data_IF_825349808912
#
_entry.id   IF_825349808912
#
_cell.length_a   1.000
_cell.length_b   1.000
_cell.length_c   1.000
_cell.angle_alpha   90.00
_cell.angle_beta   90.00
_cell.angle_gamma   90.00
#
_symmetry.space_group_name_H-M   'P 1'
#
loop_
_entity.id
_entity.type
_entity.pdbx_description
1 polymer ?
#
# COMPACT_ATOMS: atom_id res chain seq x y z
N UNK A 1 21.42 2.86 12.12
CA UNK A 1 20.89 3.63 11.60
C UNK A 1 20.01 3.53 10.82
N UNK A 2 20.35 2.90 9.56
CA UNK A 2 19.95 2.50 8.40
C UNK A 2 19.18 1.37 8.62
N UNK A 3 19.26 0.35 9.22
CA UNK A 3 18.23 -0.79 9.41
C UNK A 3 17.03 -0.38 10.72
N UNK A 4 17.35 0.49 11.60
CA UNK A 4 15.89 1.16 11.94
C UNK A 4 14.81 2.24 11.21
N UNK A 5 15.35 2.85 9.99
CA UNK A 5 14.83 3.43 9.00
C UNK A 5 13.90 2.33 8.13
N UNK A 6 14.48 1.47 7.34
CA UNK A 6 14.23 0.60 6.99
C UNK A 6 12.84 -0.61 7.50
N UNK A 7 12.95 -1.09 8.92
CA UNK A 7 12.29 -1.17 10.33
C UNK A 7 10.90 -0.38 9.94
N UNK A 8 11.00 1.23 10.34
CA UNK A 8 10.63 1.75 10.74
C UNK A 8 9.58 2.84 9.51
N UNK A 9 10.02 2.72 8.33
CA UNK A 9 10.01 3.35 6.97
C UNK A 9 9.03 2.37 6.56
N UNK A 10 9.60 1.32 6.36
CA UNK A 10 9.71 0.21 5.32
C UNK A 10 8.40 -0.71 5.47
N UNK A 11 9.05 -1.51 6.75
CA UNK A 11 8.17 -2.82 7.26
C UNK A 11 7.11 -2.33 7.95
N UNK A 12 6.77 -1.51 9.14
CA UNK A 12 5.93 -1.10 10.08
C UNK A 12 4.56 -0.82 9.46
N UNK A 13 4.86 -0.06 8.14
CA UNK A 13 3.75 0.77 7.63
C UNK A 13 3.08 -0.47 6.34
N UNK A 14 3.73 -1.14 5.91
CA UNK A 14 3.33 -2.65 5.05
C UNK A 14 2.86 -3.38 6.15
N UNK A 15 3.44 -4.07 7.08
CA UNK A 15 2.47 -4.38 8.35
C UNK A 15 1.20 -3.78 8.84
N UNK A 16 1.38 -3.04 9.20
CA UNK A 16 -0.40 -1.65 9.44
C UNK A 16 -0.93 -1.89 8.33
N UNK A 17 -0.76 -1.87 7.06
CA UNK A 17 -1.67 -1.55 5.93
C UNK A 17 -1.75 -3.28 6.19
N UNK A 18 -1.76 -4.12 5.76
CA UNK A 18 -1.82 -5.73 6.41
C UNK A 18 -2.75 -6.57 7.30
N UNK A 19 -2.90 -5.66 8.51
CA UNK A 19 -3.64 -5.91 9.77
C UNK A 19 -4.67 -4.73 9.30
N UNK A 20 -5.15 -3.43 8.70
CA UNK A 20 -6.18 -2.70 8.32
C UNK A 20 -7.30 -3.71 7.22
N UNK A 21 -6.25 -4.34 6.00
CA UNK A 21 -7.13 -4.81 5.43
C UNK A 21 -7.89 -6.21 5.58
N UNK A 22 -6.57 -6.99 6.07
CA UNK A 22 -7.64 -8.38 7.15
C UNK A 22 -8.69 -8.02 7.78
N UNK A 23 -8.75 -6.48 8.69
CA UNK A 23 -9.90 -6.13 9.64
C UNK A 23 -11.11 -5.68 8.75
N UNK A 24 -10.97 -4.64 7.71
CA UNK A 24 -11.59 -4.31 6.69
C UNK A 24 -12.35 -5.48 6.07
N UNK A 25 -11.79 -6.81 5.15
CA UNK A 25 -12.18 -8.08 5.07
C UNK A 25 -13.11 -8.41 5.74
N UNK A 26 -12.50 -8.77 7.28
CA UNK A 26 -14.01 -8.99 8.13
C UNK A 26 -15.23 -8.56 8.53
N UNK A 27 -14.80 -7.19 8.22
CA UNK A 27 -15.68 -6.17 8.68
C UNK A 27 -16.51 -5.94 7.48
N UNK A 28 -16.30 -6.31 5.96
CA UNK A 28 -17.07 -6.41 4.85
C UNK A 28 -18.05 -7.64 5.01
N UNK A 29 -17.21 -8.74 5.51
CA UNK A 29 -17.74 -10.26 5.57
C UNK A 29 -18.78 -10.45 6.18
N UNK A 30 -18.97 -9.42 7.43
CA UNK A 30 -20.01 -9.28 8.65
C UNK A 30 -20.91 -8.28 8.09
N UNK A 31 -20.96 -7.51 7.28
CA UNK A 31 -21.79 -6.20 7.25
C UNK A 31 -22.61 -6.97 5.58
N UNK A 32 -22.29 -7.92 5.09
CA UNK A 32 -22.73 -8.19 3.96
C UNK A 32 -23.16 -9.89 4.33
N UNK A 33 -22.70 -10.20 5.27
CA UNK A 33 -23.40 -11.64 5.80
C UNK A 33 -23.03 -12.63 4.53
N UNK A 34 -21.86 -12.67 3.80
CA UNK A 34 -21.48 -13.39 3.07
C UNK A 34 -19.67 -13.05 2.50
N UNK A 35 -18.91 -13.91 3.34
CA UNK A 35 -17.61 -14.26 3.46
C UNK A 35 -17.34 -14.61 1.71
N UNK A 36 -17.97 -15.60 1.65
CA UNK A 36 -17.53 -16.06 0.18
C UNK A 36 -17.85 -15.79 -0.96
N UNK A 37 -19.22 -14.96 -1.08
CA UNK A 37 -19.01 -14.01 -1.95
C UNK A 37 -18.01 -13.09 -2.25
N UNK A 38 -17.34 -12.56 -1.11
CA UNK A 38 -16.14 -11.33 -0.72
C UNK A 38 -14.83 -12.08 -1.40
N UNK A 39 -14.57 -13.48 -0.96
CA UNK A 39 -13.94 -14.16 -1.64
C UNK A 39 -13.46 -14.40 -3.37
N UNK A 40 -15.15 -15.21 -3.38
CA UNK A 40 -15.20 -14.74 -5.12
C UNK A 40 -14.73 -13.37 -5.91
N UNK A 41 -15.48 -12.26 -5.17
CA UNK A 41 -15.17 -10.61 -5.58
C UNK A 41 -13.23 -10.63 -5.55
N UNK A 42 -12.57 -11.12 -4.16
CA UNK A 42 -11.27 -10.91 -4.57
C UNK A 42 -10.62 -11.53 -5.85
N UNK A 43 -10.82 -12.81 -5.66
CA UNK A 43 -10.63 -13.75 -6.84
C UNK A 43 -10.76 -13.22 -7.69
N UNK A 44 -11.99 -12.50 -8.59
CA UNK A 44 -12.63 -11.92 -9.47
C UNK A 44 -11.69 -10.76 -10.07
N UNK A 45 -11.59 -9.95 -8.96
CA UNK A 45 -10.42 -8.98 -9.14
C UNK A 45 -8.95 -9.10 -9.22
N UNK A 46 -8.64 -9.82 -8.85
CA UNK A 46 -7.10 -10.24 -9.00
C UNK A 46 -6.53 -10.44 -10.14
N UNK A 47 -7.36 -11.49 -11.08
CA UNK A 47 -7.03 -10.90 -12.49
C UNK A 47 -6.94 -10.12 -12.83
N UNK A 48 -8.61 -8.84 -12.60
CA UNK A 48 -8.05 -7.55 -13.08
C UNK A 48 -7.36 -6.30 -12.98
N UNK A 49 -6.08 -6.85 -12.97
CA UNK A 49 -4.93 -5.57 -12.16
C UNK A 49 -4.80 -4.53 -13.11
N UNK A 50 -5.17 -2.98 -12.84
CA UNK A 50 -4.67 -2.52 -13.61
C UNK A 50 -3.40 -2.34 -14.52
N UNK A 51 -2.95 -1.99 -15.58
CA UNK A 51 -2.24 -2.30 -16.43
C UNK A 51 -0.81 -1.54 -15.95
N UNK A 52 -1.50 0.12 -15.86
CA UNK A 52 -1.27 0.76 -14.85
C UNK A 52 -1.71 1.28 -13.75
N UNK A 53 -0.73 2.26 -13.16
CA UNK A 53 -1.41 2.87 -11.68
C UNK A 53 -1.84 4.29 -12.25
N UNK A 54 -3.38 4.04 -11.83
CA UNK A 54 -4.33 5.13 -12.67
C UNK A 54 -3.65 6.71 -11.57
N UNK A 55 -2.88 6.04 -10.44
CA UNK A 55 -2.08 7.61 -9.59
C UNK A 55 -0.74 8.20 -10.66
N UNK A 56 -0.52 7.52 -11.35
CA UNK A 56 -0.16 8.22 -12.38
C UNK A 56 -0.46 8.78 -13.63
N UNK A 57 -1.78 8.24 -13.88
CA UNK A 57 -2.40 8.57 -15.30
C UNK A 57 -2.96 10.07 -14.77
N UNK A 58 -3.78 10.30 -13.53
CA UNK A 58 -3.96 11.30 -12.70
C UNK A 58 -3.59 12.30 -12.37
N UNK A 59 -3.83 13.61 -12.33
CA UNK A 59 -2.77 14.13 -11.62
C UNK A 59 -2.93 14.87 -9.87
N UNK A 60 -3.14 13.20 -9.50
CA UNK A 60 -2.67 12.89 -8.14
C UNK A 60 -2.06 13.01 -7.09
N UNK A 61 -0.62 13.78 -7.54
CA UNK A 61 0.58 13.97 -7.72
C UNK A 61 0.87 15.09 -6.42
N UNK A 62 0.24 15.78 -6.31
CA UNK A 62 -0.43 17.18 -5.35
C UNK A 62 -0.75 16.74 -3.69
N UNK A 63 -0.86 15.43 -3.70
CA UNK A 63 -1.06 14.35 -2.45
C UNK A 63 -1.08 13.44 -2.35
N UNK A 64 0.62 13.32 -2.66
CA UNK A 64 1.38 12.25 -2.62
C UNK A 64 2.42 12.79 -1.30
N UNK A 65 2.42 11.61 -0.64
CA UNK A 65 3.22 11.93 0.39
C UNK A 65 4.44 11.29 0.39
N UNK A 66 4.80 10.52 -0.47
CA UNK A 66 6.00 10.16 -1.18
C UNK A 66 7.29 11.28 -1.59
N UNK A 67 8.69 11.01 -0.82
CA UNK A 67 9.55 12.42 -0.92
C UNK A 67 10.11 12.33 -2.85
N UNK A 68 9.28 11.08 -3.36
CA UNK A 68 9.41 11.70 -4.83
C UNK A 68 8.33 11.11 -5.93
N UNK A 69 7.34 11.10 -4.95
CA UNK A 69 6.39 11.09 -6.08
C UNK A 69 6.03 9.58 -6.82
N UNK A 70 4.83 9.24 -7.74
CA UNK A 70 4.47 8.37 -8.38
C UNK A 70 5.61 8.60 -9.78
N UNK A 71 6.05 9.77 -10.47
CA UNK A 71 6.55 9.98 -11.30
C UNK A 71 6.95 11.34 -11.16
N UNK A 72 8.22 11.95 -11.80
CA UNK A 72 8.73 12.84 -11.56
C UNK A 72 9.17 14.35 -12.33
N UNK A 73 8.01 14.49 -12.92
CA UNK A 73 7.25 15.94 -13.92
C UNK A 73 7.45 17.39 -12.80
N UNK A 74 6.38 16.70 -11.41
CA UNK A 74 6.33 18.22 -10.96
C UNK A 74 6.81 17.74 -9.30
N UNK A 75 8.11 18.44 -9.09
CA UNK A 75 8.65 18.22 -7.52
C UNK A 75 7.20 18.77 -6.21
N UNK A 76 6.53 17.82 -5.54
CA UNK A 76 5.89 18.51 -4.40
C UNK A 76 7.12 19.20 -3.21
N UNK A 77 6.59 20.18 -2.48
CA UNK A 77 7.07 21.23 -1.70
C UNK A 77 7.63 19.73 -0.55
N UNK A 78 7.58 18.82 0.29
CA UNK A 78 8.62 17.97 0.70
C UNK A 78 9.84 17.48 -0.04
N UNK A 79 9.61 17.53 -1.33
CA UNK A 79 10.78 16.59 -1.86
C UNK A 79 11.62 17.86 -2.67
N UNK A 80 11.43 19.26 -2.42
CA UNK A 80 12.36 20.59 -2.85
C UNK A 80 12.61 20.66 -1.51
N UNK A 81 12.28 20.51 -0.39
CA UNK A 81 12.59 20.81 0.90
C UNK A 81 13.76 20.02 0.88
N UNK A 82 13.27 18.75 0.76
CA UNK A 82 14.38 17.11 1.35
C UNK A 82 15.68 17.84 0.43
N UNK A 83 15.72 17.98 -0.81
CA UNK A 83 16.71 18.49 -1.81
C UNK A 83 17.51 19.46 -1.66
N UNK A 84 16.71 20.14 -0.87
CA UNK A 84 17.90 22.04 -0.81
C UNK A 84 18.01 21.77 0.92
N UNK A 85 17.37 21.41 2.11
CA UNK A 85 17.77 21.35 3.18
C UNK A 85 18.26 20.91 3.83
N UNK A 86 18.28 19.42 3.30
CA UNK A 86 18.10 18.02 4.03
C UNK A 86 18.67 16.49 3.22
N UNK A 87 19.99 17.32 1.94
CA UNK A 87 20.30 16.20 1.09
C UNK A 87 20.87 15.09 1.09
N UNK A 88 21.65 14.74 2.68
CA UNK A 88 21.89 13.63 3.20
C UNK A 88 20.69 12.89 3.97
N UNK A 89 19.54 13.33 4.25
CA UNK A 89 18.22 12.76 4.74
C UNK A 89 17.58 12.19 3.54
N UNK A 90 17.65 13.33 2.19
CA UNK A 90 16.81 12.37 1.05
C UNK A 90 17.85 10.87 0.36
N UNK A 91 18.78 11.19 0.21
CA UNK A 91 19.80 10.32 0.05
C UNK A 91 19.54 8.93 0.80
N UNK A 92 19.45 9.16 2.31
CA UNK A 92 19.04 7.83 2.83
C UNK A 92 17.53 7.23 2.74
N UNK A 93 17.07 8.16 2.41
CA UNK A 93 15.24 7.68 2.19
C UNK A 93 15.02 6.95 0.44
N UNK A 94 15.95 7.57 -0.56
CA UNK A 94 15.82 6.40 -1.43
C UNK A 94 16.53 4.98 -1.00
N UNK A 95 17.06 4.84 -0.26
CA UNK A 95 17.32 3.74 0.59
C UNK A 95 16.88 2.97 0.65
N UNK A 96 15.30 3.19 1.67
CA UNK A 96 14.76 2.68 2.13
C UNK A 96 13.31 1.39 1.14
N UNK A 97 13.31 0.95 0.86
CA UNK A 97 12.32 0.25 0.49
C UNK A 97 10.80 0.22 0.62
N UNK A 98 10.75 1.52 -0.28
CA UNK A 98 9.03 1.88 0.18
C UNK A 98 8.52 1.49 -1.11
N UNK A 99 8.11 -0.37 -1.37
CA UNK A 99 7.30 -1.00 -1.74
C UNK A 99 5.83 -0.77 -1.93
N UNK A 100 5.74 -0.56 -3.04
CA UNK A 100 4.40 -0.10 -3.75
C UNK A 100 3.33 -0.80 -3.31
N UNK A 101 3.50 -2.60 -3.42
CA UNK A 101 2.67 -3.06 -2.65
C UNK A 101 2.39 -3.64 -0.92
N UNK A 102 1.07 -2.75 -0.65
CA UNK A 102 1.04 -2.50 1.07
C UNK A 102 -0.03 -3.71 1.25
N UNK A 103 -0.90 -4.18 0.67
CA UNK A 103 -1.97 -5.27 0.85
C UNK A 103 -0.97 -6.69 0.85
N UNK A 104 -1.67 -7.37 1.54
CA UNK A 104 -0.99 -9.05 1.86
C UNK A 104 -1.14 -9.47 0.72
N UNK A 105 -1.09 -10.62 0.22
CA UNK A 105 -1.46 -11.40 -1.06
C UNK A 105 -2.79 -11.96 -1.08
N UNK A 106 -3.79 -11.95 -2.39
CA UNK A 106 -4.87 -12.02 -2.30
C UNK A 106 -5.04 -12.89 -2.09
N UNK A 107 -4.39 -14.63 -2.35
CA UNK A 107 -4.55 -15.82 -1.74
C UNK A 107 -4.98 -15.71 -0.33
N UNK A 108 -3.91 -15.06 0.13
CA UNK A 108 -3.75 -15.06 1.97
C UNK A 108 -5.34 -14.17 2.46
N UNK A 109 -5.87 -13.74 1.70
CA UNK A 109 -7.16 -12.73 2.22
C UNK A 109 -8.23 -14.02 1.63
N UNK A 110 -8.29 -14.07 0.34
CA UNK A 110 -9.11 -15.49 0.38
C UNK A 110 -9.27 -16.34 1.25
N UNK A 111 -8.07 -17.25 1.39
CA UNK A 111 -7.92 -18.45 2.55
C UNK A 111 -8.61 -17.73 4.02
N UNK A 112 -8.67 -16.58 4.35
CA UNK A 112 -8.87 -16.23 5.70
C UNK A 112 -10.20 -16.12 5.17
N UNK A 113 -11.01 -15.51 4.28
CA UNK A 113 -12.87 -15.15 4.23
C UNK A 113 -13.44 -16.94 4.14
N UNK A 114 -12.69 -17.69 3.11
CA UNK A 114 -13.31 -18.85 3.18
C UNK A 114 -13.26 -19.65 4.77
N UNK A 115 -12.38 -19.35 5.78
CA UNK A 115 -12.18 -19.96 7.08
C UNK A 115 -13.41 -19.08 7.52
N UNK A 116 -13.56 -18.19 7.64
CA UNK A 116 -15.03 -17.76 8.34
C UNK A 116 -16.11 -18.33 8.32
N UNK A 117 -16.30 -18.99 6.75
CA UNK A 117 -17.61 -20.02 6.32
C UNK A 117 -17.21 -21.61 7.31
N UNK A 118 -16.62 -21.85 7.85
CA UNK A 118 -16.13 -22.93 8.56
C UNK A 118 -16.31 -22.83 9.85
N UNK A 119 -16.91 -21.65 10.74
CA UNK A 119 -16.83 -21.15 12.07
C UNK A 119 -18.68 -21.06 11.72
#
# INVERSE_FOLDING_TARGET
MLGAYCLILGFVPRWLSACREFTADRGAAQLTGDPAALAGALESLSYARPRQDYRRAASLQGLSLLPDGFEATERGPIVTYLATERPTVRAALKRVPVGVVAHPDTDDRVRRLRSMTED
#
